data_IF_161171108614
#
_entry.id   IF_161171108614
#
_cell.length_a   1.000
_cell.length_b   1.000
_cell.length_c   1.000
_cell.angle_alpha   90.00
_cell.angle_beta   90.00
_cell.angle_gamma   90.00
#
_symmetry.space_group_name_H-M   'P 1'
#
loop_
_entity.id
_entity.type
_entity.pdbx_description
1 polymer ?
#
# COMPACT_ATOMS: atom_id res chain seq x y z
N UNK A 1 3.06 3.97 14.97
CA UNK A 1 5.14 3.47 14.52
C UNK A 1 5.58 4.34 13.61
N UNK A 2 5.14 4.46 12.31
CA UNK A 2 5.85 5.32 11.15
C UNK A 2 5.75 7.17 11.53
N UNK A 3 4.46 7.09 11.97
CA UNK A 3 4.11 8.74 12.57
C UNK A 3 5.38 9.02 13.84
N UNK A 4 5.35 8.05 14.12
CA UNK A 4 5.91 8.86 15.62
C UNK A 4 7.34 9.01 15.39
N UNK A 5 8.26 7.74 14.22
CA UNK A 5 9.77 8.00 13.84
C UNK A 5 9.79 9.88 12.98
N UNK A 6 8.55 9.88 12.39
CA UNK A 6 8.99 11.15 11.86
C UNK A 6 8.49 12.29 12.67
N UNK A 7 7.60 11.80 13.58
CA UNK A 7 7.46 12.99 14.80
C UNK A 7 8.50 13.15 15.69
N UNK A 8 9.59 12.34 16.20
CA UNK A 8 10.93 12.29 17.25
C UNK A 8 11.97 12.86 16.11
N UNK A 9 12.19 12.86 14.53
CA UNK A 9 12.72 13.20 13.63
C UNK A 9 12.72 14.75 13.96
N UNK A 10 11.25 15.44 13.56
CA UNK A 10 11.41 16.67 13.71
C UNK A 10 11.61 17.25 15.52
N UNK A 11 11.40 16.51 16.78
CA UNK A 11 11.33 16.91 17.84
C UNK A 11 12.88 17.06 18.33
N UNK A 12 14.11 16.38 17.08
CA UNK A 12 15.32 16.26 17.47
C UNK A 12 15.64 17.71 16.69
N UNK A 13 15.25 17.49 15.50
CA UNK A 13 15.91 19.09 15.22
C UNK A 13 15.34 20.20 15.53
N UNK A 14 14.21 20.33 16.24
CA UNK A 14 13.56 21.34 17.01
C UNK A 14 14.78 21.65 18.38
N UNK A 15 15.45 20.13 18.60
CA UNK A 15 16.30 20.17 19.93
C UNK A 15 17.68 20.72 19.55
N UNK A 16 18.23 20.25 18.19
CA UNK A 16 18.92 20.64 17.96
C UNK A 16 19.23 22.57 17.69
N UNK A 17 18.11 23.25 17.08
CA UNK A 17 18.19 24.48 16.98
C UNK A 17 17.93 25.38 18.32
N UNK A 18 17.47 24.48 19.43
CA UNK A 18 17.36 25.60 20.87
C UNK A 18 18.58 24.93 21.48
N UNK A 19 19.69 23.88 20.76
CA UNK A 19 20.77 23.98 21.71
C UNK A 19 22.00 24.90 20.39
N UNK A 20 21.46 24.99 19.66
CA UNK A 20 22.55 25.81 18.49
C UNK A 20 22.30 27.46 19.10
N UNK A 21 20.88 28.07 19.74
CA UNK A 21 20.87 29.14 20.34
C UNK A 21 21.56 29.20 21.47
N UNK A 22 21.74 27.83 23.00
CA UNK A 22 22.04 28.08 23.39
C UNK A 22 23.57 28.30 23.60
N UNK A 23 24.30 27.64 22.09
CA UNK A 23 26.10 27.89 22.50
C UNK A 23 26.27 29.06 21.07
N UNK A 24 25.00 30.01 21.09
CA UNK A 24 25.48 31.18 19.91
C UNK A 24 25.65 30.45 18.43
N UNK A 25 25.47 29.40 18.23
CA UNK A 25 25.84 28.90 16.97
C UNK A 25 24.58 28.81 15.95
N UNK A 26 24.43 29.54 15.11
CA UNK A 26 23.42 30.32 13.97
C UNK A 26 23.24 28.84 13.15
N UNK A 27 24.40 28.41 12.33
CA UNK A 27 24.43 26.75 11.63
C UNK A 27 23.56 25.83 11.71
N UNK A 28 24.18 25.48 13.47
CA UNK A 28 22.84 25.00 14.49
C UNK A 28 21.74 25.02 14.01
N UNK A 29 21.15 26.50 14.65
CA UNK A 29 19.76 26.75 14.71
C UNK A 29 19.00 26.72 13.43
N UNK A 30 19.88 26.91 12.31
CA UNK A 30 19.28 27.14 11.03
C UNK A 30 19.38 25.06 10.33
N UNK A 31 20.06 24.13 10.55
CA UNK A 31 20.22 23.04 10.51
C UNK A 31 18.89 22.25 11.19
N UNK A 32 18.72 22.61 12.49
CA UNK A 32 17.98 22.04 13.43
C UNK A 32 16.46 22.35 13.07
N UNK A 33 16.54 23.95 12.40
CA UNK A 33 14.71 24.34 12.14
C UNK A 33 14.83 23.49 10.85
N UNK A 34 15.55 23.72 9.78
CA UNK A 34 15.15 22.59 8.41
C UNK A 34 14.50 21.25 8.72
N UNK A 35 15.84 20.54 9.72
CA UNK A 35 15.05 18.92 10.19
C UNK A 35 13.86 18.83 10.87
N UNK A 36 13.68 20.03 11.91
CA UNK A 36 11.98 20.21 12.62
C UNK A 36 11.16 20.74 11.45
N UNK A 37 10.86 21.48 10.72
CA UNK A 37 9.82 21.51 9.74
C UNK A 37 9.86 20.86 9.20
N UNK A 38 10.76 19.86 7.79
CA UNK A 38 10.60 18.73 7.55
C UNK A 38 10.07 17.81 8.11
N UNK A 39 10.29 17.23 9.12
CA UNK A 39 9.94 16.21 10.08
C UNK A 39 8.59 16.44 10.41
N UNK A 40 7.86 18.07 10.86
CA UNK A 40 6.52 18.10 10.81
C UNK A 40 5.66 18.11 9.76
N UNK A 41 6.03 18.58 8.45
CA UNK A 41 5.53 18.70 7.29
C UNK A 41 5.21 17.27 6.92
N UNK A 42 6.21 16.22 6.84
CA UNK A 42 6.24 14.65 6.28
C UNK A 42 4.75 13.97 7.63
N UNK A 43 4.74 14.29 8.91
CA UNK A 43 4.27 14.33 9.93
C UNK A 43 2.91 14.74 9.65
N UNK A 44 2.61 15.52 9.17
CA UNK A 44 1.32 16.28 8.79
C UNK A 44 0.75 15.47 7.24
N UNK A 45 1.46 15.34 6.46
CA UNK A 45 1.25 14.50 5.59
C UNK A 45 1.27 13.11 5.32
N UNK A 46 1.36 12.55 6.62
CA UNK A 46 1.04 10.80 6.96
C UNK A 46 -0.55 10.75 7.53
N UNK A 47 -0.09 11.89 8.54
CA UNK A 47 -1.40 11.52 9.24
C UNK A 47 -3.11 12.31 8.58
N UNK A 48 -2.75 12.74 7.50
CA UNK A 48 -3.97 13.82 6.33
C UNK A 48 -3.77 11.78 5.36
N UNK A 49 -3.12 11.27 5.08
CA UNK A 49 -2.73 10.29 3.89
C UNK A 49 -3.68 8.91 4.73
N UNK A 50 -3.73 9.25 5.81
CA UNK A 50 -4.69 7.90 7.22
C UNK A 50 -5.39 8.92 7.41
N UNK A 51 -6.04 9.96 7.16
CA UNK A 51 -7.20 10.40 7.89
C UNK A 51 -7.33 10.38 9.58
N UNK A 52 -6.12 10.52 10.09
CA UNK A 52 -6.37 10.60 11.46
C UNK A 52 -5.46 12.04 11.97
N UNK A 53 -5.91 12.81 12.96
CA UNK A 53 -5.26 13.65 13.78
C UNK A 53 -4.11 13.48 14.14
N UNK A 54 -2.84 14.13 14.59
CA UNK A 54 -1.82 13.61 15.03
C UNK A 54 -2.32 13.28 16.75
N UNK A 55 -3.29 14.11 17.27
CA UNK A 55 -3.11 14.26 18.45
C UNK A 55 -4.45 13.24 18.91
N UNK A 56 -4.89 12.08 17.81
CA UNK A 56 -5.64 10.76 18.12
C UNK A 56 -4.52 9.76 18.09
N UNK A 57 -3.51 10.28 17.30
CA UNK A 57 -2.20 9.02 17.21
C UNK A 57 -1.85 9.24 18.66
N UNK A 58 -1.73 10.18 19.02
CA UNK A 58 -0.18 10.01 19.75
C UNK A 58 -0.99 9.72 21.83
N UNK A 59 -2.51 10.05 21.48
CA UNK A 59 -3.44 10.23 22.91
C UNK A 59 -3.63 8.09 22.38
N UNK A 60 -3.45 7.60 21.83
CA UNK A 60 -3.40 5.72 21.95
C UNK A 60 -4.95 6.00 21.73
N UNK A 61 -5.61 7.00 20.92
CA UNK A 61 -6.82 6.66 20.32
C UNK A 61 -6.73 6.11 19.51
N UNK A 62 -6.48 4.28 18.62
CA UNK A 62 -6.97 3.57 18.22
C UNK A 62 -7.77 3.43 18.58
N UNK A 63 -8.96 3.47 17.90
CA UNK A 63 -10.76 3.33 17.40
C UNK A 63 -10.66 2.01 17.42
N UNK A 64 -9.87 1.52 18.31
CA UNK A 64 -10.54 -0.31 18.60
C UNK A 64 -11.49 0.08 19.72
N UNK A 65 -12.55 0.22 19.20
CA UNK A 65 -13.68 -0.03 19.60
C UNK A 65 -13.85 -1.40 19.37
N UNK A 66 -14.01 -2.63 20.23
CA UNK A 66 -13.96 -3.94 20.17
C UNK A 66 -15.39 -3.83 19.71
N UNK A 67 -15.69 -4.51 18.54
CA UNK A 67 -17.32 -4.39 18.34
C UNK A 67 -16.82 -5.74 18.24
N UNK A 68 -17.48 -6.76 19.46
CA UNK A 68 -17.74 -7.91 19.89
C UNK A 68 -18.87 -8.23 18.30
N UNK A 69 -18.51 -8.73 17.55
CA UNK A 69 -19.76 -9.22 16.54
C UNK A 69 -18.54 -10.82 16.30
N UNK A 70 -18.16 -11.60 16.83
CA UNK A 70 -17.29 -13.06 17.04
C UNK A 70 -19.03 -13.55 15.90
N UNK A 71 -18.26 -13.54 14.89
CA UNK A 71 -19.32 -14.96 14.13
C UNK A 71 -17.64 -15.71 13.70
N UNK A 72 -17.61 -16.57 14.18
CA UNK A 72 -16.97 -17.49 13.90
C UNK A 72 -17.71 -18.28 12.83
N UNK A 73 -17.08 -17.61 11.65
CA UNK A 73 -16.92 -18.54 9.97
C UNK A 73 -16.32 -19.80 10.26
N UNK A 74 -16.37 -20.20 10.11
CA UNK A 74 -15.65 -22.24 10.48
C UNK A 74 -14.96 -22.19 8.79
N UNK A 75 -13.43 -22.29 8.90
CA UNK A 75 -12.60 -22.46 7.74
C UNK A 75 -13.37 -23.93 6.91
N UNK A 76 -14.07 -22.97 5.80
CA UNK A 76 -13.97 -23.70 4.36
C UNK A 76 -13.11 -22.98 4.29
N UNK A 77 -12.05 -23.82 3.58
CA UNK A 77 -10.89 -23.44 2.56
C UNK A 77 -11.49 -23.77 1.08
N UNK A 78 -12.39 -23.32 0.68
CA UNK A 78 -13.05 -23.44 -0.55
C UNK A 78 -12.07 -22.58 -1.43
N UNK A 79 -11.69 -22.99 -2.49
CA UNK A 79 -10.89 -22.46 -3.68
C UNK A 79 -12.22 -21.90 -4.52
N UNK A 80 -12.12 -20.60 -4.26
CA UNK A 80 -13.35 -20.11 -4.88
C UNK A 80 -13.10 -20.08 -6.31
N UNK A 81 -14.05 -20.71 -7.18
CA UNK A 81 -13.87 -20.94 -8.30
C UNK A 81 -13.71 -19.36 -8.93
N UNK A 82 -12.27 -19.83 -9.94
CA UNK A 82 -12.07 -18.80 -10.37
C UNK A 82 -12.75 -18.36 -11.77
N UNK A 83 -13.25 -17.51 -11.93
CA UNK A 83 -14.45 -17.28 -13.51
C UNK A 83 -13.28 -16.82 -14.26
N UNK A 84 -11.88 -16.36 -14.51
CA UNK A 84 -11.09 -16.28 -15.24
C UNK A 84 -9.61 -16.39 -14.98
N UNK A 85 -9.09 -17.54 -15.43
CA UNK A 85 -7.51 -17.63 -14.89
C UNK A 85 -6.79 -16.56 -14.89
N UNK A 86 -6.02 -16.17 -13.37
CA UNK A 86 -5.35 -14.85 -13.95
C UNK A 86 -4.23 -14.62 -14.49
N UNK A 87 -3.49 -15.51 -14.94
CA UNK A 87 -2.54 -15.98 -16.12
C UNK A 87 -3.26 -15.01 -17.13
N UNK A 88 -4.40 -16.00 -17.64
CA UNK A 88 -5.20 -15.15 -18.73
C UNK A 88 -5.79 -14.09 -19.21
N UNK A 89 -6.20 -13.24 -17.53
CA UNK A 89 -6.29 -11.93 -17.62
C UNK A 89 -5.83 -11.27 -17.65
N UNK A 90 -4.16 -11.62 -17.35
CA UNK A 90 -2.72 -10.86 -17.75
C UNK A 90 -2.58 -10.84 -18.88
N UNK A 91 -2.57 -12.11 -19.93
CA UNK A 91 -2.42 -11.75 -21.30
C UNK A 91 -3.53 -11.63 -22.19
N UNK A 92 -4.57 -10.85 -21.87
CA UNK A 92 -5.68 -10.60 -22.34
C UNK A 92 -5.26 -9.08 -22.05
N UNK A 93 -4.30 -8.42 -21.19
CA UNK A 93 -4.59 -7.03 -20.22
C UNK A 93 -3.80 -5.93 -22.06
N UNK A 94 -3.64 -5.32 -21.96
CA UNK A 94 -3.04 -3.55 -22.69
C UNK A 94 -2.47 -2.82 -21.63
N UNK A 95 -3.31 -3.00 -20.67
CA UNK A 95 -2.67 -1.85 -19.25
C UNK A 95 -2.96 -2.68 -18.05
N UNK A 96 -2.01 -2.75 -17.46
CA UNK A 96 -1.89 -3.23 -15.84
C UNK A 96 -1.29 -2.51 -15.14
N UNK A 97 -2.14 -2.17 -14.20
CA UNK A 97 -1.57 -1.56 -12.68
C UNK A 97 -1.12 -2.64 -11.97
N UNK A 98 0.34 -2.30 -10.84
CA UNK A 98 0.71 -3.14 -10.28
C UNK A 98 0.37 -2.25 -8.88
N UNK A 99 -0.06 -2.71 -7.25
CA UNK A 99 -0.32 -2.18 -5.90
C UNK A 99 0.39 -2.74 -5.32
N UNK A 100 1.48 -2.45 -4.87
CA UNK A 100 2.59 -2.98 -3.89
C UNK A 100 1.98 -2.53 -2.53
N UNK A 101 2.20 -3.58 -1.56
CA UNK A 101 1.85 -3.24 0.23
C UNK A 101 2.82 -4.07 0.72
N UNK A 102 2.81 -3.72 1.89
CA UNK A 102 3.64 -4.32 3.24
C UNK A 102 4.09 -5.66 3.24
N UNK A 103 3.00 -6.66 2.39
CA UNK A 103 3.39 -8.11 2.02
C UNK A 103 4.36 -8.52 1.23
N UNK A 104 4.55 -7.40 0.34
CA UNK A 104 5.53 -7.22 -0.83
C UNK A 104 7.25 -7.55 -0.35
N UNK A 105 7.28 -6.49 0.45
CA UNK A 105 8.05 -5.93 1.18
C UNK A 105 8.67 -7.68 2.18
N UNK A 106 7.57 -8.11 2.84
CA UNK A 106 7.76 -9.29 3.94
C UNK A 106 8.50 -10.33 3.29
N UNK A 107 7.93 -10.45 2.27
CA UNK A 107 8.42 -11.56 1.50
C UNK A 107 9.47 -11.47 0.49
N UNK A 108 10.14 -10.07 0.72
CA UNK A 108 11.31 -9.80 -0.51
C UNK A 108 10.74 -10.10 -1.85
N UNK A 109 9.75 -9.89 -2.26
CA UNK A 109 9.23 -10.41 -3.52
C UNK A 109 9.63 -9.22 -5.01
N UNK A 110 10.00 -8.22 -4.46
CA UNK A 110 10.30 -6.62 -5.22
C UNK A 110 11.09 -7.24 -6.37
N UNK A 111 12.15 -8.06 -6.77
CA UNK A 111 13.33 -8.59 -7.85
C UNK A 111 12.17 -9.57 -8.78
N UNK A 112 11.14 -10.86 -7.99
CA UNK A 112 10.23 -11.28 -8.75
C UNK A 112 9.09 -10.35 -9.67
N UNK A 113 8.78 -9.42 -8.93
CA UNK A 113 8.15 -8.63 -9.44
C UNK A 113 8.60 -7.93 -10.33
N UNK A 114 9.56 -7.35 -10.37
CA UNK A 114 10.48 -6.59 -11.68
C UNK A 114 10.57 -7.86 -12.99
N UNK A 115 11.14 -9.20 -12.40
CA UNK A 115 11.10 -9.97 -13.56
C UNK A 115 9.54 -10.33 -14.28
N UNK A 116 8.11 -10.29 -13.56
CA UNK A 116 6.90 -9.99 -14.21
C UNK A 116 7.03 -8.66 -14.90
N UNK A 117 7.00 -7.50 -14.61
CA UNK A 117 7.24 -6.59 -15.56
C UNK A 117 7.64 -6.82 -16.68
N UNK A 118 9.24 -6.50 -16.55
CA UNK A 118 10.24 -7.29 -17.81
C UNK A 118 9.49 -8.36 -18.70
N UNK A 119 8.52 -9.04 -18.21
CA UNK A 119 8.36 -10.45 -18.65
C UNK A 119 6.61 -9.74 -19.50
N UNK A 120 5.94 -8.86 -18.96
CA UNK A 120 4.83 -8.09 -19.60
C UNK A 120 5.06 -7.53 -20.83
N UNK A 121 5.93 -6.48 -20.34
CA UNK A 121 6.54 -5.24 -21.16
C UNK A 121 7.43 -5.96 -22.41
N UNK A 122 7.98 -7.03 -22.51
CA UNK A 122 8.43 -8.06 -23.73
C UNK A 122 7.08 -8.17 -24.55
N UNK A 123 6.05 -8.33 -24.09
CA UNK A 123 4.53 -8.77 -24.48
C UNK A 123 3.67 -7.58 -25.56
N UNK A 124 4.03 -6.19 -24.75
CA UNK A 124 3.94 -4.61 -25.05
C UNK A 124 2.57 -4.52 -24.65
N UNK A 125 2.51 -5.12 -22.95
CA UNK A 125 1.52 -4.49 -22.03
C UNK A 125 2.14 -3.62 -21.44
N UNK A 126 1.21 -2.22 -21.23
CA UNK A 126 2.18 -0.97 -20.40
C UNK A 126 1.68 -1.50 -18.94
N UNK A 127 2.87 -1.26 -18.28
CA UNK A 127 2.81 -1.40 -16.32
C UNK A 127 3.77 -0.22 -16.11
N UNK A 128 2.59 0.35 -15.41
CA UNK A 128 2.23 1.36 -13.89
C UNK A 128 1.91 0.59 -12.79
N UNK A 129 3.06 1.57 -11.78
CA UNK A 129 2.92 1.38 -10.34
C UNK A 129 1.91 2.22 -9.49
N UNK A 130 1.15 1.94 -8.97
CA UNK A 130 0.14 2.89 -8.44
C UNK A 130 0.10 2.60 -6.64
N UNK A 131 1.20 3.90 -6.01
CA UNK A 131 2.03 4.08 -4.78
C UNK A 131 1.17 4.45 -3.99
N UNK A 132 0.49 3.64 -3.06
CA UNK A 132 -0.15 4.45 -1.91
C UNK A 132 0.96 5.22 -0.96
N UNK A 133 0.52 6.93 -0.37
CA UNK A 133 1.64 7.46 0.69
C UNK A 133 1.80 6.33 1.85
N UNK A 134 1.10 5.65 2.19
CA UNK A 134 0.87 5.39 3.28
C UNK A 134 0.99 3.72 3.44
N UNK A 135 1.29 2.87 2.24
CA UNK A 135 2.11 1.88 1.95
C UNK A 135 2.98 1.04 2.78
N UNK A 136 3.37 0.33 3.52
CA UNK A 136 3.99 0.24 3.73
C UNK A 136 4.90 0.22 5.72
N UNK A 137 5.74 0.40 6.05
CA UNK A 137 6.11 0.85 7.21
C UNK A 137 6.98 2.06 7.52
N UNK A 138 7.33 2.49 6.25
CA UNK A 138 8.37 3.83 6.19
C UNK A 138 7.86 4.61 5.56
N UNK A 139 7.86 6.02 5.30
CA UNK A 139 7.38 6.81 4.07
C UNK A 139 8.07 6.67 3.04
N UNK A 140 7.87 6.99 1.65
CA UNK A 140 8.00 6.29 0.40
C UNK A 140 8.98 4.66 0.48
N UNK A 141 8.53 3.89 1.48
CA UNK A 141 8.66 2.56 1.73
C UNK A 141 8.58 2.08 0.46
N UNK A 142 7.79 1.74 -0.31
CA UNK A 142 7.93 1.50 -1.76
C UNK A 142 8.44 1.54 -2.88
N UNK A 143 8.87 2.92 -2.79
CA UNK A 143 9.46 3.59 -3.57
C UNK A 143 11.35 3.01 -3.61
N UNK A 144 11.64 3.02 -2.31
CA UNK A 144 13.03 2.71 -2.06
C UNK A 144 13.38 0.95 -2.76
N UNK A 145 12.20 0.56 -2.06
CA UNK A 145 12.86 -1.16 -2.18
C UNK A 145 12.39 -1.52 -4.05
N UNK A 146 10.96 -0.69 -4.74
CA UNK A 146 11.09 -0.49 -6.26
C UNK A 146 12.39 -0.40 -6.88
N UNK A 147 12.69 0.83 -6.65
CA UNK A 147 13.92 1.15 -6.99
C UNK A 147 15.30 0.28 -6.64
N UNK A 148 15.23 -0.53 -5.38
CA UNK A 148 16.23 -1.62 -5.13
C UNK A 148 16.30 -2.46 -6.30
N UNK A 149 15.08 -2.66 -6.66
CA UNK A 149 14.60 -4.25 -8.21
C UNK A 149 14.77 -3.31 -9.25
N UNK A 150 15.48 -2.46 -9.12
CA UNK A 150 15.64 -1.55 -10.66
C UNK A 150 14.54 -1.23 -11.46
N UNK A 151 13.33 -1.24 -10.76
CA UNK A 151 12.08 -0.32 -11.48
C UNK A 151 11.97 1.02 -11.59
N UNK A 152 12.05 1.49 -12.92
CA UNK A 152 12.14 3.17 -13.24
C UNK A 152 10.94 3.68 -12.67
N UNK A 153 11.86 5.19 -12.02
CA UNK A 153 10.87 6.01 -11.42
C UNK A 153 9.30 6.76 -11.90
N UNK A 154 9.61 6.95 -13.39
CA UNK A 154 8.69 6.92 -14.50
C UNK A 154 7.54 6.27 -14.60
N UNK A 155 7.70 4.82 -13.66
CA UNK A 155 6.24 3.91 -13.59
C UNK A 155 5.95 4.32 -12.32
N UNK A 156 6.47 4.79 -11.47
CA UNK A 156 5.65 4.74 -9.84
C UNK A 156 4.78 6.08 -9.60
N UNK A 157 3.86 5.94 -9.91
CA UNK A 157 2.65 6.98 -9.98
C UNK A 157 1.83 6.83 -8.53
N UNK A 158 2.15 8.39 -8.25
CA UNK A 158 1.16 8.84 -6.70
C UNK A 158 -0.50 8.16 -6.78
N UNK A 159 -1.10 7.72 -5.94
CA UNK A 159 -2.55 7.46 -6.03
C UNK A 159 -3.55 8.31 -6.37
N UNK A 160 -3.11 9.80 -6.36
CA UNK A 160 -4.06 11.03 -6.31
C UNK A 160 -3.73 10.87 -8.12
N UNK A 161 -2.86 10.71 -8.97
CA UNK A 161 -2.49 10.66 -10.28
C UNK A 161 -3.14 9.99 -10.59
N UNK A 162 -2.94 8.22 -10.41
CA UNK A 162 -3.38 7.25 -11.00
C UNK A 162 -4.79 6.72 -10.74
N UNK A 163 -5.32 7.10 -9.70
CA UNK A 163 -6.57 7.02 -9.10
C UNK A 163 -7.81 7.32 -10.23
N UNK A 164 -7.77 8.14 -10.82
CA UNK A 164 -9.04 8.77 -12.03
C UNK A 164 -8.92 7.68 -13.15
N UNK A 165 -7.29 7.04 -13.77
CA UNK A 165 -7.33 6.61 -14.95
C UNK A 165 -7.46 4.66 -14.45
N UNK A 166 -8.06 4.71 -13.06
CA UNK A 166 -7.82 3.20 -12.85
C UNK A 166 -9.41 2.29 -13.30
N UNK A 167 -10.25 2.88 -14.07
CA UNK A 167 -11.23 2.62 -14.67
C UNK A 167 -10.86 2.02 -16.46
N UNK A 168 -9.85 2.61 -16.77
CA UNK A 168 -8.91 2.27 -17.97
C UNK A 168 -7.92 1.28 -17.96
N UNK A 169 -7.84 0.94 -16.80
CA UNK A 169 -6.88 -0.20 -16.62
C UNK A 169 -7.48 -1.90 -16.89
N UNK A 170 -6.79 -2.54 -17.71
CA UNK A 170 -7.57 -3.67 -18.05
C UNK A 170 -7.51 -5.04 -16.41
N UNK A 171 -6.50 -4.55 -15.59
CA UNK A 171 -5.82 -5.46 -14.74
C UNK A 171 -5.35 -4.52 -13.78
N UNK A 172 -5.77 -5.03 -12.34
CA UNK A 172 -4.98 -4.75 -11.10
C UNK A 172 -4.78 -5.75 -10.59
N UNK A 173 -3.17 -5.88 -10.09
CA UNK A 173 -2.34 -6.27 -9.72
C UNK A 173 -1.62 -6.43 -8.19
N UNK A 174 -2.78 -6.78 -6.65
CA UNK A 174 -2.16 -6.12 -5.73
C UNK A 174 -1.30 -7.08 -5.21
N UNK A 175 -0.23 -6.89 -4.33
CA UNK A 175 0.49 -7.30 -4.24
C UNK A 175 1.28 -7.20 -2.63
N UNK A 176 0.33 -8.08 -1.95
CA UNK A 176 0.62 -7.37 -0.46
C UNK A 176 0.32 -6.54 0.39
N UNK A 177 -0.81 -5.82 -0.33
CA UNK A 177 -1.66 -4.48 0.13
C UNK A 177 -2.82 -5.17 0.54
N UNK A 178 -3.52 -4.53 1.84
CA UNK A 178 -4.80 -4.90 1.89
C UNK A 178 -5.76 -3.87 2.25
N UNK A 179 -5.36 -2.84 3.62
CA UNK A 179 -5.99 -1.29 4.17
C UNK A 179 -5.98 -0.52 2.98
N UNK A 180 -5.10 -0.15 2.02
CA UNK A 180 -4.27 1.14 1.12
C UNK A 180 -5.90 0.61 -0.09
N UNK A 181 -6.37 -0.34 -0.10
CA UNK A 181 -7.27 -0.96 -1.23
C UNK A 181 -8.55 -1.36 -0.90
N UNK A 182 -8.72 -0.92 0.54
CA UNK A 182 -10.40 -1.63 1.08
C UNK A 182 -10.97 -0.97 0.65
N UNK A 183 -11.86 -0.72 -0.27
CA UNK A 183 -13.41 0.06 -0.45
C UNK A 183 -14.36 0.45 1.21
N UNK A 184 -14.17 -0.35 1.68
CA UNK A 184 -15.04 0.16 3.18
C UNK A 184 -14.46 1.50 3.77
N UNK A 185 -13.72 1.69 3.33
CA UNK A 185 -12.82 3.28 3.61
C UNK A 185 -13.81 4.23 3.04
N UNK A 186 -14.23 3.90 1.90
CA UNK A 186 -15.52 4.86 1.39
C UNK A 186 -17.18 5.20 1.94
N UNK A 187 -17.75 3.70 2.18
CA UNK A 187 -18.80 3.52 2.21
C UNK A 187 -19.51 2.94 4.17
N UNK A 188 -17.64 2.36 4.84
CA UNK A 188 -18.13 1.93 6.03
C UNK A 188 -18.24 3.08 7.48
N UNK A 189 -19.04 3.81 7.43
CA UNK A 189 -19.22 4.65 8.52
C UNK A 189 -18.32 3.74 10.05
N UNK A 190 -17.71 4.75 10.60
CA UNK A 190 -17.29 4.15 11.95
C UNK A 190 -16.21 3.42 11.67
N UNK A 191 -15.77 2.72 10.77
CA UNK A 191 -14.84 1.73 10.99
C UNK A 191 -13.38 3.09 10.74
N UNK A 192 -12.02 2.18 11.69
CA UNK A 192 -10.91 2.71 12.14
C UNK A 192 -10.54 3.35 10.76
N UNK A 193 -10.90 2.98 9.10
CA UNK A 193 -10.26 3.40 7.69
C UNK A 193 -11.63 4.22 7.12
N UNK A 194 -12.31 4.45 7.98
CA UNK A 194 -13.61 5.44 7.15
C UNK A 194 -13.18 6.65 6.90
N UNK A 195 -13.33 7.26 5.48
CA UNK A 195 -12.52 8.61 4.70
C UNK A 195 -11.36 8.42 4.80
N UNK A 196 -10.68 7.39 4.83
CA UNK A 196 -9.04 6.90 4.55
C UNK A 196 -9.21 7.28 3.17
N UNK A 197 -8.44 7.91 2.27
CA UNK A 197 -7.66 7.76 0.53
C UNK A 197 -7.24 6.47 0.36
N UNK A 198 -7.85 5.56 -0.35
CA UNK A 198 -7.47 4.25 -0.68
C UNK A 198 -7.15 4.52 -2.71
N UNK A 199 -6.39 3.52 -3.08
CA UNK A 199 -6.20 3.28 -4.34
C UNK A 199 -7.58 2.59 -4.63
N UNK A 200 -8.32 2.93 -5.87
CA UNK A 200 -9.83 2.49 -6.31
C UNK A 200 -9.36 1.17 -7.13
N UNK A 201 -8.57 0.24 -6.85
CA UNK A 201 -8.41 -0.88 -7.35
C UNK A 201 -9.38 -1.79 -8.02
N UNK A 202 -10.48 -1.72 -7.06
CA UNK A 202 -12.28 -1.90 -7.54
C UNK A 202 -12.85 -1.39 -8.63
N UNK A 203 -12.07 -0.96 -9.11
CA UNK A 203 -12.48 0.02 -10.61
C UNK A 203 -11.93 -0.56 -11.85
N UNK A 204 -10.73 -1.31 -11.70
CA UNK A 204 -9.94 -1.70 -12.77
C UNK A 204 -10.94 -3.15 -13.45
N UNK A 205 -10.92 -3.25 -14.24
CA UNK A 205 -11.61 -4.28 -15.11
C UNK A 205 -11.91 -6.14 -14.63
N UNK A 206 -10.57 -6.04 -14.27
CA UNK A 206 -10.26 -7.39 -13.31
C UNK A 206 -8.91 -6.79 -12.71
N UNK A 207 -9.05 -8.08 -11.15
CA UNK A 207 -8.02 -7.58 -10.08
C UNK A 207 -8.14 -9.06 -9.56
N UNK A 208 -6.58 -8.84 -9.35
CA UNK A 208 -5.60 -10.01 -9.26
C UNK A 208 -5.18 -9.80 -7.79
N UNK A 209 -4.85 -10.94 -7.01
CA UNK A 209 -5.19 -10.62 -5.44
C UNK A 209 -3.99 -11.25 -4.41
N UNK A 210 -2.97 -10.85 -5.13
CA UNK A 210 -2.00 -11.77 -4.41
C UNK A 210 -1.57 -11.55 -2.64
N UNK A 211 -1.97 -11.76 -1.32
CA UNK A 211 -2.17 -11.79 -0.51
C UNK A 211 -2.12 -13.43 0.25
N UNK A 212 -1.12 -13.23 1.36
CA UNK A 212 -0.87 -14.57 2.36
C UNK A 212 -2.06 -15.08 2.38
N UNK A 213 -3.62 -14.39 3.18
CA UNK A 213 -4.21 -14.92 3.52
C UNK A 213 -5.53 -14.07 3.47
N UNK A 214 -6.69 -14.12 3.60
CA UNK A 214 -7.89 -13.76 3.40
C UNK A 214 -8.55 -12.41 4.93
N UNK A 215 -7.19 -12.70 6.10
CA UNK A 215 -7.51 -11.69 7.33
C UNK A 215 -7.19 -10.23 6.78
N UNK A 216 -7.78 -9.51 7.86
CA UNK A 216 -8.06 -8.28 7.70
C UNK A 216 -6.02 -7.69 8.42
N UNK A 217 -6.12 -6.39 7.32
CA UNK A 217 -4.83 -5.89 7.08
C UNK A 217 -4.63 -5.07 8.77
N UNK A 218 -4.08 -3.92 9.34
CA UNK A 218 -3.68 -3.39 10.38
C UNK A 218 -4.68 -3.07 10.90
N UNK A 219 -5.97 -2.03 9.80
CA UNK A 219 -6.74 -2.31 10.51
C UNK A 219 -7.86 -2.66 11.23
N UNK A 220 -7.56 -3.89 11.16
CA UNK A 220 -8.59 -5.13 11.81
C UNK A 220 -9.81 -4.89 10.89
N UNK A 221 -10.25 -4.41 9.93
CA UNK A 221 -11.23 -4.49 9.05
C UNK A 221 -11.02 -5.49 7.65
N UNK A 222 -12.27 -6.17 7.90
CA UNK A 222 -12.16 -6.86 6.73
C UNK A 222 -12.62 -6.37 5.65
N UNK A 223 -11.95 -6.67 4.11
CA UNK A 223 -11.85 -6.17 3.01
C UNK A 223 -12.89 -6.74 2.45
N UNK A 224 -14.38 -6.21 1.51
CA UNK A 224 -15.01 -6.69 1.13
C UNK A 224 -14.91 -6.64 -0.45
N UNK A 225 -13.26 -6.18 -0.96
CA UNK A 225 -12.82 -6.64 -2.24
C UNK A 225 -12.33 -8.52 -2.40
N UNK A 226 -12.52 -9.28 -1.11
CA UNK A 226 -12.06 -10.33 -1.29
C UNK A 226 -13.63 -11.11 -1.21
N UNK A 227 -14.66 -10.66 -1.27
CA UNK A 227 -16.03 -11.33 -1.17
C UNK A 227 -16.44 -10.87 -2.72
N UNK A 228 -16.41 -10.23 -2.80
CA UNK A 228 -16.34 -10.08 -4.44
C UNK A 228 -16.02 -11.35 -5.51
N UNK A 229 -17.58 -11.70 -6.32
CA UNK A 229 -17.50 -13.27 -7.01
C UNK A 229 -17.34 -12.80 -7.90
N UNK A 230 -17.51 -11.67 -8.98
CA UNK A 230 -17.49 -10.96 -10.29
C UNK A 230 -15.85 -10.69 -10.51
N UNK A 231 -14.74 -10.74 -11.33
CA UNK A 231 -14.06 -9.95 -12.24
C UNK A 231 -12.66 -9.83 -10.68
N UNK A 232 -12.60 -10.89 -9.62
CA UNK A 232 -11.36 -10.72 -8.60
C UNK A 232 -11.17 -12.46 -8.75
N UNK A 233 -9.90 -12.38 -8.80
CA UNK A 233 -8.79 -13.55 -8.46
C UNK A 233 -8.22 -13.61 -7.29
N UNK A 234 -8.24 -14.62 -6.35
CA UNK A 234 -7.34 -14.78 -5.70
C UNK A 234 -6.33 -15.38 -5.59
N UNK A 235 -5.04 -15.41 -5.75
CA UNK A 235 -3.79 -16.27 -5.19
C UNK A 235 -2.66 -15.66 -3.75
N UNK A 236 -3.80 -16.74 -3.28
CA UNK A 236 -3.46 -17.09 -2.08
C UNK A 236 -2.23 -17.67 -1.67
N UNK A 237 -1.24 -17.31 -0.95
CA UNK A 237 -0.07 -17.84 0.16
C UNK A 237 1.21 -16.57 -0.11
N UNK A 238 2.27 -17.44 -0.35
CA UNK A 238 3.59 -16.30 -0.03
C UNK A 238 3.62 -15.23 -0.76
N UNK A 239 3.59 -14.10 -1.13
CA UNK A 239 4.24 -13.10 -2.56
C UNK A 239 4.99 -13.83 -3.34
N UNK A 240 6.08 -13.84 -3.00
CA UNK A 240 7.43 -14.31 -3.50
C UNK A 240 7.05 -15.52 -4.48
N UNK A 241 6.49 -16.84 -3.56
CA UNK A 241 5.97 -17.90 -4.54
C UNK A 241 4.90 -17.74 -5.59
N UNK A 242 3.62 -16.72 -5.45
CA UNK A 242 2.87 -16.86 -6.15
C UNK A 242 3.30 -15.62 -6.94
N UNK A 243 4.23 -15.00 -7.17
CA UNK A 243 4.39 -13.67 -8.29
C UNK A 243 5.45 -14.95 -9.27
N UNK A 244 6.50 -15.79 -8.03
CA UNK A 244 7.67 -16.63 -9.19
C UNK A 244 6.54 -17.42 -10.11
N UNK A 245 5.72 -18.01 -9.99
CA UNK A 245 4.13 -18.83 -9.93
C UNK A 245 3.45 -18.09 -11.62
N UNK A 246 3.11 -17.09 -11.21
CA UNK A 246 2.60 -15.88 -12.17
C UNK A 246 3.64 -15.91 -13.32
N UNK A 247 5.06 -15.63 -12.91
CA UNK A 247 5.94 -15.16 -14.27
C UNK A 247 6.32 -16.54 -14.86
N UNK A 248 6.14 -18.06 -13.95
CA UNK A 248 6.26 -19.46 -15.15
C UNK A 248 5.68 -19.55 -15.84
N UNK A 249 4.00 -19.27 -15.62
CA UNK A 249 2.92 -19.83 -16.26
C UNK A 249 2.47 -18.34 -17.07
N UNK A 250 3.18 -17.48 -17.19
CA UNK A 250 3.29 -16.23 -18.43
C UNK A 250 4.18 -16.33 -19.71
N UNK A 251 5.34 -17.24 -18.81
CA UNK A 251 6.64 -17.54 -19.94
C UNK A 251 6.29 -18.16 -21.17
#
# INVERSE_FOLDING_TARGET
MPITISLLNSLSGVAGSIAGMAVGDLLLVSIGGIIGASGLFLTQIMCKAMNRSLRSILLGKTSMSVSNAIKEKEEHADEKSLEKDPVEALKDAKKVVIIPGYGMALSQSQFEVKKLVDLLESKNIKVDFAIHPVAGRMPGHMNIILCEADIPYDKLNDMDSINPLLDSYDAALIIGANDVVNPAARDAEGTPIYGMPIINADKAKHVIICNYDLKPGYSGVDNPLYEKKDGVSLLLGDAKKTIAKLVKDLS
#
